data_IF_600875634632
#
_entry.id   IF_600875634632
#
_cell.length_a   1.000
_cell.length_b   1.000
_cell.length_c   1.000
_cell.angle_alpha   90.00
_cell.angle_beta   90.00
_cell.angle_gamma   90.00
#
_symmetry.space_group_name_H-M   'P 1'
#
loop_
_entity.id
_entity.type
_entity.pdbx_description
1 polymer ?
#
# COMPACT_ATOMS: atom_id res chain seq x y z
N UNK A 1 11.12 9.59 10.23
CA UNK A 1 9.39 9.19 10.30
C UNK A 1 8.88 8.50 9.04
N UNK A 2 9.53 9.07 8.17
CA UNK A 2 9.16 8.40 6.90
C UNK A 2 10.02 7.05 6.33
N UNK A 3 10.86 6.84 6.71
CA UNK A 3 11.43 5.50 7.03
C UNK A 3 10.10 4.84 7.07
N UNK A 4 9.72 4.59 8.15
CA UNK A 4 8.62 3.60 9.02
C UNK A 4 7.92 3.24 7.77
N UNK A 5 6.72 4.44 7.59
CA UNK A 5 5.72 3.91 6.46
C UNK A 5 6.45 3.25 4.99
N UNK A 6 7.66 3.99 4.89
CA UNK A 6 8.48 3.64 3.77
C UNK A 6 8.90 1.62 3.74
N UNK A 7 9.59 0.84 5.04
CA UNK A 7 9.74 -0.17 5.27
C UNK A 7 8.33 -0.64 5.46
N UNK A 8 7.42 -0.42 6.00
CA UNK A 8 5.94 -0.67 6.28
C UNK A 8 5.30 -1.36 4.56
N UNK A 9 5.35 -0.27 3.74
CA UNK A 9 4.93 -0.07 2.13
C UNK A 9 5.80 -1.37 1.51
N UNK A 10 7.07 -1.27 1.71
CA UNK A 10 7.82 -2.44 1.14
C UNK A 10 7.74 -3.65 1.77
N UNK A 11 7.70 -3.77 2.98
CA UNK A 11 7.17 -5.24 3.71
C UNK A 11 5.71 -5.60 3.45
N UNK A 12 4.68 -4.73 3.42
CA UNK A 12 3.59 -5.41 2.96
C UNK A 12 3.42 -5.75 1.73
N UNK A 13 4.04 -5.28 0.62
CA UNK A 13 4.27 -5.51 -0.77
C UNK A 13 4.74 -6.99 -0.54
N UNK A 14 6.27 -7.30 -0.42
CA UNK A 14 6.71 -8.45 -0.76
C UNK A 14 6.09 -9.58 0.11
N UNK A 15 4.99 -9.18 1.45
CA UNK A 15 4.30 -9.88 1.53
C UNK A 15 2.98 -10.52 1.32
N UNK A 16 2.61 -9.86 0.14
CA UNK A 16 1.65 -9.74 -0.73
C UNK A 16 1.95 -10.86 -2.14
N UNK A 17 3.31 -10.64 -2.69
CA UNK A 17 3.80 -11.16 -3.68
C UNK A 17 4.06 -12.51 -2.65
N UNK A 18 4.83 -12.87 -1.52
CA UNK A 18 4.55 -14.54 -0.61
C UNK A 18 3.38 -14.89 -0.97
N UNK A 19 2.40 -14.04 -0.98
CA UNK A 19 1.26 -14.92 -0.38
C UNK A 19 0.64 -15.30 -2.51
N UNK A 20 1.43 -14.68 -3.45
CA UNK A 20 0.74 -15.21 -4.80
C UNK A 20 0.14 -13.82 -5.70
N UNK A 21 0.05 -12.83 -4.55
CA UNK A 21 -0.56 -11.37 -5.13
C UNK A 21 0.48 -11.10 -6.63
N UNK A 22 0.02 -10.87 -7.82
CA UNK A 22 0.57 -10.38 -8.93
C UNK A 22 0.56 -8.78 -9.05
N UNK A 23 1.31 -8.01 -9.79
CA UNK A 23 0.64 -7.15 -10.14
C UNK A 23 0.16 -6.90 -11.01
N UNK A 24 -1.03 -5.57 -11.19
CA UNK A 24 -1.74 -5.90 -12.53
C UNK A 24 -1.17 -4.38 -13.08
N UNK A 25 -1.27 -4.09 -14.25
CA UNK A 25 -0.88 -2.72 -14.84
C UNK A 25 -0.47 -1.62 -14.19
N UNK A 26 0.40 -2.46 -13.07
CA UNK A 26 1.62 -1.70 -12.37
C UNK A 26 0.93 -1.45 -10.99
N UNK A 27 0.25 -2.28 -10.92
CA UNK A 27 -0.48 -2.02 -9.30
C UNK A 27 -0.80 -3.28 -8.41
N UNK A 28 0.01 -3.29 -7.21
CA UNK A 28 -0.71 -4.83 -6.60
C UNK A 28 -2.22 -3.78 -6.30
N UNK A 29 -3.28 -4.70 -6.23
CA UNK A 29 -4.60 -4.57 -6.25
C UNK A 29 -4.86 -5.35 -4.76
N UNK A 30 -5.04 -4.55 -3.95
CA UNK A 30 -5.56 -5.72 -2.64
C UNK A 30 -6.89 -4.48 -1.93
N UNK A 31 -8.18 -5.71 -1.60
CA UNK A 31 -8.95 -4.94 -0.43
C UNK A 31 -9.02 -4.37 0.22
N UNK A 32 -9.59 -3.58 0.99
CA UNK A 32 -9.32 -2.63 1.85
C UNK A 32 -9.24 -3.20 3.25
N UNK A 33 -10.01 -4.39 3.38
CA UNK A 33 -10.32 -4.90 4.72
C UNK A 33 -8.53 -5.61 4.71
N UNK A 34 -8.34 -5.95 3.75
CA UNK A 34 -6.81 -7.03 4.54
C UNK A 34 -6.08 -6.53 3.91
N UNK A 35 -5.64 -5.28 3.46
CA UNK A 35 -4.73 -4.13 4.25
C UNK A 35 -4.75 -3.44 4.92
N UNK A 36 -6.06 -3.35 5.35
CA UNK A 36 -5.98 -2.51 6.94
C UNK A 36 -5.89 -3.37 8.01
N UNK A 37 -5.90 -5.17 7.82
CA UNK A 37 -5.58 -6.08 9.07
C UNK A 37 -4.32 -5.87 8.72
N UNK A 38 -3.45 -5.53 7.52
CA UNK A 38 -1.77 -5.82 7.32
C UNK A 38 -1.23 -4.95 8.08
N UNK A 39 -1.81 -3.37 8.26
CA UNK A 39 -1.42 -2.10 9.03
C UNK A 39 -1.58 -1.87 9.76
N UNK A 40 -2.90 -2.84 10.92
CA UNK A 40 -3.15 -3.16 12.16
C UNK A 40 -1.89 -3.69 12.73
N UNK A 41 -1.13 -4.59 11.94
CA UNK A 41 0.38 -5.08 12.96
C UNK A 41 1.01 -4.51 14.09
N UNK A 42 1.37 -3.32 13.08
CA UNK A 42 2.83 -2.53 13.40
C UNK A 42 1.26 -0.92 13.78
N UNK A 43 1.68 -1.42 15.35
CA UNK A 43 0.75 -0.16 16.55
C UNK A 43 1.30 1.29 16.52
N UNK A 44 2.22 1.67 16.03
CA UNK A 44 2.57 3.25 15.78
C UNK A 44 1.83 4.23 15.38
N UNK A 45 0.58 3.54 14.45
CA UNK A 45 0.02 4.66 13.62
C UNK A 45 -1.58 3.95 13.20
N UNK A 46 -3.00 4.80 13.50
CA UNK A 46 -3.81 3.89 12.54
C UNK A 46 -3.66 3.68 11.67
N UNK A 47 -4.67 2.77 10.84
CA UNK A 47 -4.42 1.99 9.51
C UNK A 47 -4.61 3.38 8.57
N UNK A 48 -5.62 3.95 8.89
CA UNK A 48 -6.78 5.24 7.96
C UNK A 48 -5.97 6.00 7.90
N UNK A 49 -5.10 6.84 8.68
CA UNK A 49 -3.84 7.54 8.94
C UNK A 49 -2.54 7.30 7.88
N UNK A 50 -2.22 5.99 8.29
CA UNK A 50 -1.24 5.94 7.30
C UNK A 50 -1.71 5.59 5.96
N UNK A 51 -2.88 5.21 5.52
CA UNK A 51 -3.11 5.08 4.31
C UNK A 51 -3.53 6.42 3.83
N UNK A 52 -3.61 7.76 4.68
CA UNK A 52 -3.78 9.00 4.43
C UNK A 52 -2.36 9.66 4.13
N UNK A 53 -0.99 9.30 4.26
CA UNK A 53 0.07 9.56 4.56
C UNK A 53 0.32 9.23 2.62
N UNK A 54 0.02 7.90 2.75
CA UNK A 54 0.75 7.20 0.85
C UNK A 54 -0.14 8.10 0.21
N UNK A 55 -1.71 8.10 0.73
CA UNK A 55 -2.34 8.67 -0.47
C UNK A 55 -1.61 10.32 -0.54
N UNK A 56 -1.27 11.06 0.17
CA UNK A 56 -0.48 12.68 -0.29
C UNK A 56 0.43 12.54 -0.47
N UNK A 57 1.61 11.31 -0.30
CA UNK A 57 2.80 11.01 -1.21
C UNK A 57 2.58 10.29 -2.62
N UNK A 58 1.27 10.34 -2.84
CA UNK A 58 1.28 9.38 -4.00
C UNK A 58 1.47 8.01 -4.54
N UNK A 59 1.42 7.36 -3.47
CA UNK A 59 1.54 5.60 -2.79
C UNK A 59 1.15 4.71 -3.15
N UNK A 60 0.30 5.11 -3.20
CA UNK A 60 -1.50 4.52 -3.80
C UNK A 60 -2.38 5.41 -4.61
N UNK A 61 -3.14 4.56 -5.48
CA UNK A 61 -4.11 5.25 -6.56
C UNK A 61 -5.48 4.86 -5.49
N UNK A 62 -6.00 6.02 -5.43
CA UNK A 62 -7.17 5.66 -4.32
C UNK A 62 -8.12 7.17 -5.68
N UNK A 63 -9.42 6.76 -5.21
CA UNK A 63 -10.61 8.12 -5.74
C UNK A 63 -10.19 9.68 -4.85
N UNK A 64 -10.15 10.25 -5.54
CA UNK A 64 -10.31 12.16 -4.84
C UNK A 64 -10.59 12.21 -3.68
N UNK A 65 -11.72 11.96 -2.97
CA UNK A 65 -12.38 11.79 -1.82
C UNK A 65 -12.51 10.94 -0.95
N UNK A 66 -11.24 9.68 -1.58
CA UNK A 66 -11.47 8.05 -0.87
C UNK A 66 -10.40 7.57 -0.35
N UNK A 67 -10.15 6.36 0.41
CA UNK A 67 -9.11 5.80 0.47
C UNK A 67 -8.66 4.60 -0.10
N UNK A 68 -9.92 4.82 -0.76
CA UNK A 68 -10.06 3.44 -2.02
C UNK A 68 -10.46 3.73 -3.76
N UNK A 69 -10.01 2.98 -4.16
CA UNK A 69 -10.73 2.91 -5.49
C UNK A 69 -11.93 1.87 -5.88
N UNK A 70 -12.79 2.37 -6.47
CA UNK A 70 -13.75 0.94 -7.13
C UNK A 70 -13.33 0.68 -8.23
N UNK A 71 -13.32 -1.04 -8.62
CA UNK A 71 -12.71 -1.77 -9.51
C UNK A 71 -13.90 -3.06 -9.45
N UNK A 72 -14.42 -3.05 -10.72
CA UNK A 72 -15.70 -4.62 -10.31
C UNK A 72 -16.80 -4.53 -8.86
N UNK A 73 -17.21 -3.47 -8.62
CA UNK A 73 -17.67 -3.38 -7.36
C UNK A 73 -16.98 -3.71 -5.55
N UNK A 74 -15.75 -3.88 -6.03
CA UNK A 74 -15.01 -3.69 -4.51
C UNK A 74 -14.76 -2.50 -4.49
N UNK A 75 -14.32 -2.33 -3.27
CA UNK A 75 -13.35 -1.42 -2.69
C UNK A 75 -11.84 -1.63 -2.76
N UNK A 76 -10.95 -1.13 -3.45
CA UNK A 76 -9.84 -1.79 -3.35
C UNK A 76 -8.75 -0.45 -3.11
N UNK A 77 -7.33 -1.22 -3.02
CA UNK A 77 -6.40 -0.13 -2.85
C UNK A 77 -5.02 -0.61 -3.54
N UNK A 78 -4.77 0.52 -4.88
CA UNK A 78 -4.07 0.26 -5.78
C UNK A 78 -2.66 0.60 -5.34
N UNK A 79 -1.56 -0.31 -4.72
CA UNK A 79 -0.29 0.27 -4.33
C UNK A 79 0.54 0.10 -5.75
N UNK A 80 1.43 1.43 -6.23
CA UNK A 80 2.18 1.58 -7.19
C UNK A 80 3.39 1.08 -7.14
N UNK A 81 3.68 0.18 -7.95
CA UNK A 81 4.72 -0.94 -7.78
C UNK A 81 6.19 -0.05 -8.08
N UNK A 82 5.84 1.06 -9.09
CA UNK A 82 7.36 1.94 -8.93
C UNK A 82 7.73 2.92 -8.19
N UNK A 83 6.80 3.18 -7.19
CA UNK A 83 7.27 3.11 -5.87
C UNK A 83 7.76 2.59 -5.22
N UNK A 84 7.61 1.23 -4.97
CA UNK A 84 8.02 -0.09 -4.59
C UNK A 84 9.26 -0.32 -4.79
N UNK A 85 9.70 -0.17 -6.49
CA UNK A 85 11.21 -0.52 -6.67
C UNK A 85 12.06 0.84 -6.29
N UNK A 86 11.42 1.87 -5.98
CA UNK A 86 12.38 3.15 -6.08
C UNK A 86 12.88 3.37 -3.93
N UNK A 87 11.40 3.00 -3.27
CA UNK A 87 11.49 2.66 -1.97
C UNK A 87 12.89 1.80 -1.23
N UNK A 88 12.41 0.25 -2.13
CA UNK A 88 13.10 -0.75 -2.07
C UNK A 88 14.86 -0.58 -2.50
N UNK A 89 14.99 0.23 -3.11
CA UNK A 89 16.48 0.95 -3.85
C UNK A 89 16.94 1.78 -3.00
N UNK A 90 16.08 2.60 -2.20
CA UNK A 90 17.08 3.66 -1.22
C UNK A 90 16.71 3.28 0.02
N UNK A 91 16.13 2.21 0.34
CA UNK A 91 16.57 1.25 1.70
C UNK A 91 17.25 0.15 1.74
N UNK A 92 17.73 0.31 0.64
CA UNK A 92 18.79 -1.16 0.25
C UNK A 92 18.33 -2.47 0.19
N UNK A 93 16.91 -2.71 0.60
CA UNK A 93 16.17 -4.10 0.74
C UNK A 93 16.25 -5.02 -0.17
#
# INVERSE_FOLDING_TARGET
MIDIYAKEFVAIIKHLEGQGYKPYRGYFVVEKPVLQELLNHNKYEMPDSKLKTWKALNWIDTDKDRLTKRVANKAVIKLDIRVFEELKKQLKM
#
